data_IF_834349564603
#
_entry.id   IF_834349564603
#
_cell.length_a   1.000
_cell.length_b   1.000
_cell.length_c   1.000
_cell.angle_alpha   90.00
_cell.angle_beta   90.00
_cell.angle_gamma   90.00
#
_symmetry.space_group_name_H-M   'P 1'
#
loop_
_entity.id
_entity.type
_entity.pdbx_description
1 polymer ?
#
# COMPACT_ATOMS: atom_id res chain seq x y z
N UNK A 1 -10.12 -29.33 8.14
CA UNK A 1 -9.52 -27.82 8.72
C UNK A 1 -10.45 -26.77 7.63
N UNK A 2 -11.47 -26.45 7.72
CA UNK A 2 -12.71 -25.39 6.89
C UNK A 2 -11.60 -24.32 6.86
N UNK A 3 -10.60 -23.77 5.68
CA UNK A 3 -10.32 -22.49 5.71
C UNK A 3 -11.05 -21.52 5.60
N UNK A 4 -11.03 -20.40 6.77
CA UNK A 4 -11.43 -19.10 6.67
C UNK A 4 -11.07 -18.52 5.26
N UNK A 5 -12.22 -18.24 4.74
CA UNK A 5 -11.82 -17.70 3.31
C UNK A 5 -11.15 -16.48 3.13
N UNK A 6 -12.42 -15.27 4.11
CA UNK A 6 -12.15 -13.97 4.46
C UNK A 6 -10.36 -14.15 4.69
N UNK A 7 -10.29 -14.52 6.10
CA UNK A 7 -8.42 -14.74 6.31
C UNK A 7 -7.46 -15.03 5.92
N UNK A 8 -8.02 -15.88 4.74
CA UNK A 8 -6.87 -16.26 3.84
C UNK A 8 -6.83 -15.02 2.70
N UNK A 9 -7.51 -14.20 2.54
CA UNK A 9 -8.18 -13.39 1.45
C UNK A 9 -7.11 -12.15 2.15
N UNK A 10 -7.03 -11.69 3.52
CA UNK A 10 -6.52 -11.36 4.71
C UNK A 10 -5.25 -11.17 4.18
N UNK A 11 -4.69 -12.37 4.58
CA UNK A 11 -3.14 -13.22 4.20
C UNK A 11 -2.92 -12.30 3.21
N UNK A 12 -3.52 -13.10 1.77
CA UNK A 12 -2.82 -12.45 0.88
C UNK A 12 -2.60 -11.47 0.50
N UNK A 13 -3.44 -10.23 0.86
CA UNK A 13 -3.85 -8.68 0.78
C UNK A 13 -2.39 -8.13 1.41
N UNK A 14 -2.11 -8.83 2.59
CA UNK A 14 -1.17 -8.56 3.78
C UNK A 14 0.16 -8.76 3.11
N UNK A 15 0.62 -10.03 2.70
CA UNK A 15 1.72 -10.69 2.39
C UNK A 15 1.80 -9.46 0.61
N UNK A 16 1.11 -9.28 -0.32
CA UNK A 16 1.48 -8.95 -1.58
C UNK A 16 2.14 -7.15 -1.48
N UNK A 17 1.95 -6.97 -0.27
CA UNK A 17 2.17 -5.55 0.21
C UNK A 17 3.87 -5.73 -0.11
N UNK A 18 4.79 -6.83 0.24
CA UNK A 18 5.87 -6.93 0.25
C UNK A 18 6.64 -6.70 -1.12
N UNK A 19 6.12 -7.55 -1.62
CA UNK A 19 6.86 -6.72 -3.54
C UNK A 19 6.47 -5.45 -3.88
N UNK A 20 5.81 -4.77 -3.17
CA UNK A 20 5.64 -3.38 -3.23
C UNK A 20 6.56 -2.71 -2.73
N UNK A 21 6.84 -3.19 -1.49
CA UNK A 21 8.06 -2.30 -0.41
C UNK A 21 9.42 -2.65 -0.87
N UNK A 22 9.76 -4.05 -1.49
CA UNK A 22 11.20 -4.11 -2.37
C UNK A 22 11.13 -3.19 -3.58
N UNK A 23 10.29 -3.25 -4.43
CA UNK A 23 10.14 -2.32 -5.83
C UNK A 23 10.78 -0.94 -5.07
N UNK A 24 9.85 -0.47 -4.13
CA UNK A 24 9.93 1.24 -4.04
C UNK A 24 11.36 0.73 -3.29
N UNK A 25 11.91 0.10 -2.52
CA UNK A 25 13.23 0.29 -1.81
C UNK A 25 14.22 -0.09 -2.93
N UNK A 26 13.70 -0.72 -3.88
CA UNK A 26 14.71 -0.58 -5.13
C UNK A 26 15.11 0.46 -5.78
N UNK A 27 13.74 1.66 -6.01
CA UNK A 27 13.62 2.84 -6.62
C UNK A 27 14.67 3.94 -6.00
N UNK A 28 13.56 3.90 -4.54
CA UNK A 28 15.26 4.85 -3.68
C UNK A 28 16.43 4.62 -3.57
N UNK A 29 16.48 3.39 -3.89
CA UNK A 29 18.24 3.27 -3.63
C UNK A 29 18.65 4.08 -5.26
N UNK A 30 17.97 3.47 -6.12
CA UNK A 30 18.46 4.85 -7.70
C UNK A 30 18.49 6.30 -7.46
N UNK A 31 17.93 6.91 -5.93
CA UNK A 31 17.57 7.84 -6.05
C UNK A 31 16.18 8.33 -6.47
N UNK A 32 15.34 7.19 -6.81
CA UNK A 32 14.06 7.89 -7.83
C UNK A 32 13.01 7.58 -6.12
N UNK A 33 12.72 8.47 -5.87
CA UNK A 33 11.81 8.95 -4.66
C UNK A 33 12.92 8.84 -2.63
N UNK A 34 12.01 9.84 -2.42
CA UNK A 34 12.75 9.82 -0.66
C UNK A 34 12.00 8.76 0.04
N UNK A 35 10.91 7.96 0.28
CA UNK A 35 10.46 6.71 1.13
C UNK A 35 10.30 5.86 0.38
N UNK A 36 10.31 4.83 1.11
CA UNK A 36 10.09 3.60 0.51
C UNK A 36 8.58 3.24 0.99
N UNK A 37 7.83 2.15 0.73
CA UNK A 37 6.22 2.47 0.97
C UNK A 37 6.28 2.11 2.17
N UNK A 38 6.78 1.38 3.42
CA UNK A 38 6.87 1.13 4.69
C UNK A 38 7.55 2.55 5.09
N UNK A 39 8.25 2.78 4.48
CA UNK A 39 8.83 4.04 5.29
C UNK A 39 7.56 5.25 5.43
N UNK A 40 7.20 5.39 3.89
CA UNK A 40 5.53 6.18 4.16
C UNK A 40 4.52 6.00 4.82
N UNK A 41 4.43 4.79 4.99
CA UNK A 41 2.82 4.67 5.53
C UNK A 41 3.16 4.40 7.17
N UNK A 42 4.18 4.31 7.68
CA UNK A 42 5.12 4.45 9.16
C UNK A 42 4.45 6.25 9.84
N UNK A 43 4.56 6.71 8.90
CA UNK A 43 4.33 8.37 9.25
C UNK A 43 2.91 8.97 9.44
N UNK A 44 1.72 8.05 8.64
CA UNK A 44 0.75 8.09 9.62
C UNK A 44 0.92 7.70 10.92
N UNK A 45 1.42 7.08 11.57
CA UNK A 45 1.54 7.03 12.84
C UNK A 45 2.44 7.77 13.92
N UNK A 46 4.01 7.77 12.78
CA UNK A 46 4.96 8.81 13.60
C UNK A 46 4.83 10.38 13.21
N UNK A 47 4.20 10.50 12.18
CA UNK A 47 4.23 11.92 11.79
C UNK A 47 5.53 12.61 11.08
N UNK A 48 7.00 12.13 11.76
CA UNK A 48 7.93 12.98 11.35
C UNK A 48 9.16 12.14 11.38
N UNK A 49 9.16 10.58 11.59
CA UNK A 49 9.96 9.84 11.66
C UNK A 49 9.85 8.24 11.06
N UNK A 50 10.12 8.73 9.88
CA UNK A 50 9.98 7.06 8.77
C UNK A 50 10.73 5.96 9.49
N UNK A 51 9.76 4.64 9.38
CA UNK A 51 10.56 3.68 10.05
C UNK A 51 10.13 2.40 9.42
N UNK A 52 10.71 1.38 9.02
CA UNK A 52 10.51 0.56 8.53
C UNK A 52 9.21 -0.37 9.16
N UNK A 53 9.68 -0.96 10.53
CA UNK A 53 8.82 -1.77 10.90
C UNK A 53 7.21 -1.04 11.39
N UNK A 54 7.33 -0.23 11.97
CA UNK A 54 5.81 0.27 12.09
C UNK A 54 5.22 0.63 10.90
N UNK A 55 5.80 0.66 9.39
CA UNK A 55 5.23 1.06 8.08
C UNK A 55 5.10 -0.72 8.15
N UNK A 56 6.00 -1.40 7.85
CA UNK A 56 5.13 -3.20 7.82
C UNK A 56 3.73 -3.27 8.30
N UNK A 57 3.85 -3.38 9.77
CA UNK A 57 3.02 -3.17 10.81
C UNK A 57 1.31 -2.69 10.19
N UNK A 58 1.51 -1.43 9.68
CA UNK A 58 0.49 -0.40 8.96
C UNK A 58 -0.17 -1.21 7.71
N UNK A 59 1.04 -1.57 6.65
CA UNK A 59 0.90 -2.58 5.37
C UNK A 59 0.30 -3.39 5.45
N UNK A 60 0.64 -4.44 6.54
CA UNK A 60 0.09 -5.61 6.82
C UNK A 60 -1.66 -5.47 7.40
N UNK A 61 -1.53 -4.84 7.68
CA UNK A 61 -3.33 -4.53 8.63
C UNK A 61 -4.28 -3.37 7.35
N UNK A 62 -3.74 -2.74 6.38
CA UNK A 62 -4.08 -1.99 5.18
C UNK A 62 -4.34 -3.25 3.98
N UNK A 63 -3.15 -3.92 3.48
CA UNK A 63 -3.03 -4.29 2.70
C UNK A 63 -3.71 -5.82 2.87
N UNK A 64 -4.38 -6.31 4.27
CA UNK A 64 -5.13 -7.34 5.08
C UNK A 64 -6.33 -7.19 4.54
N UNK A 65 -6.88 -5.68 4.76
CA UNK A 65 -8.19 -5.00 5.05
C UNK A 65 -8.62 -4.62 3.23
N UNK A 66 -7.59 -4.27 2.53
CA UNK A 66 -7.87 -4.31 1.37
C UNK A 66 -8.42 -5.56 0.41
N UNK A 67 -7.47 -6.64 0.71
CA UNK A 67 -7.81 -8.21 0.51
C UNK A 67 -9.06 -8.57 0.39
N UNK A 68 -9.21 -8.91 1.70
CA UNK A 68 -10.74 -9.21 2.46
C UNK A 68 -12.07 -7.72 1.43
N UNK A 69 -11.67 -6.88 1.16
CA UNK A 69 -12.90 -5.88 0.56
C UNK A 69 -12.61 -6.26 -0.76
N UNK A 70 -11.46 -6.75 -0.70
CA UNK A 70 -11.94 -7.31 -2.96
C UNK A 70 -12.23 -8.79 -3.15
N UNK A 71 -11.71 -9.62 -2.05
CA UNK A 71 -12.89 -10.69 -1.70
C UNK A 71 -14.27 -10.78 -1.88
N UNK A 72 -14.79 -10.02 -0.93
CA UNK A 72 -16.12 -9.44 -0.71
C UNK A 72 -16.81 -9.17 -2.27
N UNK A 73 -15.98 -8.31 -2.78
CA UNK A 73 -16.09 -7.32 -4.41
C UNK A 73 -16.51 -8.37 -5.54
N UNK A 74 -15.21 -9.60 -5.42
CA UNK A 74 -15.81 -9.97 -6.53
C UNK A 74 -16.89 -11.38 -6.21
N UNK A 75 -17.21 -11.53 -5.20
CA UNK A 75 -18.26 -12.45 -4.73
C UNK A 75 -19.53 -11.66 -5.32
N UNK A 76 -19.79 -10.52 -5.44
CA UNK A 76 -20.61 -9.60 -6.31
C UNK A 76 -20.39 -9.37 -7.89
N UNK A 77 -19.64 -9.26 -8.29
CA UNK A 77 -18.83 -8.53 -9.53
C UNK A 77 -18.42 -10.03 -10.22
N UNK A 78 -18.40 -10.78 -9.69
CA UNK A 78 -17.44 -12.11 -10.85
C UNK A 78 -16.03 -12.50 -10.47
N UNK A 79 -15.54 -13.35 -10.75
CA UNK A 79 -14.42 -13.36 -10.85
C UNK A 79 -13.86 -13.65 -12.57
N UNK A 80 -14.78 -13.11 -13.37
CA UNK A 80 -14.01 -12.32 -14.69
C UNK A 80 -12.86 -11.58 -14.85
N UNK A 81 -11.94 -11.25 -15.39
CA UNK A 81 -10.73 -10.39 -15.45
C UNK A 81 -10.47 -10.29 -14.41
N UNK A 82 -9.91 -11.31 -13.41
CA UNK A 82 -9.31 -10.97 -12.20
C UNK A 82 -8.00 -10.05 -11.81
N UNK A 83 -7.25 -10.59 -13.02
CA UNK A 83 -6.14 -9.57 -13.09
C UNK A 83 -6.05 -8.12 -12.88
N UNK A 84 -7.33 -7.63 -14.05
CA UNK A 84 -7.25 -6.10 -14.00
C UNK A 84 -8.46 -5.75 -13.25
N UNK A 85 -8.98 -6.54 -12.11
CA UNK A 85 -9.91 -5.81 -11.29
C UNK A 85 -9.22 -6.09 -10.26
N UNK A 86 -7.74 -6.64 -10.10
CA UNK A 86 -7.01 -6.58 -8.96
C UNK A 86 -6.25 -5.51 -8.81
N UNK A 87 -5.55 -5.19 -10.36
CA UNK A 87 -4.68 -3.96 -10.59
C UNK A 87 -5.58 -2.96 -10.11
N UNK A 88 -6.84 -2.69 -10.86
CA UNK A 88 -7.53 -1.45 -10.56
C UNK A 88 -7.84 -1.25 -8.85
N UNK A 89 -8.16 -1.95 -8.41
CA UNK A 89 -8.67 -2.32 -7.29
C UNK A 89 -6.71 -1.60 -6.22
N UNK A 90 -5.78 -2.17 -6.40
CA UNK A 90 -4.36 -1.91 -5.90
C UNK A 90 -4.12 -0.38 -6.26
N UNK A 91 -4.41 0.06 -7.31
CA UNK A 91 -4.14 1.45 -7.93
C UNK A 91 -5.18 2.18 -7.46
N UNK A 92 -6.59 2.16 -6.87
CA UNK A 92 -7.51 2.79 -6.02
C UNK A 92 -7.10 2.82 -4.57
N UNK A 93 -6.69 1.73 -3.91
CA UNK A 93 -5.84 1.39 -2.16
C UNK A 93 -5.28 2.32 -2.53
N UNK A 94 -3.91 2.58 -3.22
CA UNK A 94 -2.98 3.50 -3.12
C UNK A 94 -2.68 4.78 -3.24
N UNK A 95 -3.60 5.16 -4.14
CA UNK A 95 -4.20 6.47 -4.34
C UNK A 95 -5.40 7.22 -2.94
N UNK A 96 -5.85 6.29 -2.71
CA UNK A 96 -6.62 6.81 -1.21
C UNK A 96 -5.48 6.73 0.01
N UNK A 97 -4.52 5.68 -0.23
CA UNK A 97 -3.74 5.45 1.22
C UNK A 97 -2.59 7.12 0.55
N UNK A 98 -2.25 7.63 -0.17
CA UNK A 98 -1.43 8.87 -0.49
C UNK A 98 -2.11 10.20 0.00
N UNK A 99 -3.62 10.19 -0.57
CA UNK A 99 -4.50 11.25 -0.40
C UNK A 99 -4.39 10.94 1.26
N UNK A 100 -4.81 10.37 2.12
CA UNK A 100 -4.68 10.36 3.82
C UNK A 100 -3.26 10.64 4.27
N UNK A 101 -2.11 10.26 3.15
CA UNK A 101 -0.49 10.45 4.07
C UNK A 101 -0.12 12.13 3.49
N UNK A 102 -0.72 12.37 2.18
CA UNK A 102 -0.67 13.93 2.10
C UNK A 102 -1.74 14.82 3.03
N UNK A 103 -3.17 14.57 3.42
CA UNK A 103 -3.62 15.64 4.24
C UNK A 103 -2.97 15.40 5.78
N UNK A 104 -2.94 13.82 6.38
CA UNK A 104 -2.50 13.98 7.31
C UNK A 104 -0.76 14.39 7.46
N UNK A 105 -0.04 13.96 6.87
CA UNK A 105 1.60 14.17 7.32
C UNK A 105 2.29 15.49 6.53
N UNK A 106 1.93 15.58 5.09
CA UNK A 106 2.63 16.31 4.00
C UNK A 106 2.04 17.87 4.46
N UNK A 107 3.44 18.66 4.39
CA UNK A 107 2.97 20.05 4.63
C UNK A 107 2.86 20.71 5.75
N UNK A 108 2.41 19.94 7.17
CA UNK A 108 2.30 19.54 8.30
C UNK A 108 3.21 19.39 9.51
N UNK A 109 3.76 17.97 8.90
CA UNK A 109 4.94 17.24 9.80
C UNK A 109 6.54 16.49 8.94
N UNK A 110 6.12 16.82 7.59
CA UNK A 110 7.40 16.63 7.08
C UNK A 110 6.93 17.55 5.43
N UNK A 111 8.19 18.15 4.79
CA UNK A 111 8.26 18.85 3.82
C UNK A 111 7.47 18.27 2.76
N UNK A 112 7.11 19.19 1.20
CA UNK A 112 6.53 18.42 0.53
C UNK A 112 7.46 17.79 -0.46
N UNK A 113 7.06 16.21 -0.61
CA UNK A 113 7.97 15.53 -1.49
C UNK A 113 7.98 16.29 -3.27
N UNK A 114 9.17 15.82 -3.73
CA UNK A 114 9.20 16.20 -5.05
C UNK A 114 8.23 15.34 -5.87
N UNK A 115 7.60 15.97 -7.38
CA UNK A 115 7.01 15.26 -7.79
C UNK A 115 7.29 14.19 -8.17
N UNK A 116 8.17 13.39 -8.35
CA UNK A 116 9.15 11.98 -8.64
C UNK A 116 8.75 11.20 -7.39
N UNK A 117 8.80 11.49 -6.11
CA UNK A 117 8.25 10.73 -5.16
C UNK A 117 6.77 10.05 -5.36
N UNK A 118 5.97 10.81 -5.89
CA UNK A 118 4.30 10.52 -5.74
C UNK A 118 4.25 9.44 -6.89
N UNK A 119 5.08 9.49 -7.73
CA UNK A 119 4.82 8.50 -8.80
C UNK A 119 5.90 6.84 -8.87
N UNK A 120 6.86 7.01 -7.90
CA UNK A 120 7.70 5.74 -7.87
C UNK A 120 6.69 4.53 -7.05
N UNK A 121 5.55 4.78 -6.43
CA UNK A 121 4.67 4.05 -6.13
C UNK A 121 3.40 3.71 -7.07
N UNK A 122 3.26 4.60 -7.85
CA UNK A 122 2.47 4.01 -9.29
C UNK A 122 2.89 3.02 -10.40
N UNK A 123 4.38 3.13 -10.42
CA UNK A 123 5.13 1.97 -11.00
C UNK A 123 5.50 1.14 -10.73
N UNK A 124 4.60 0.38 -9.66
CA UNK A 124 4.82 -0.73 -8.87
C UNK A 124 3.95 -1.91 -9.27
N UNK A 125 2.89 -1.94 -9.93
CA UNK A 125 2.04 -2.73 -10.45
C UNK A 125 2.32 -3.27 -11.31
#
# INVERSE_FOLDING_TARGET
MKYDKPMVAALIGALSTISAEILTRAFTSFGIGQYSVYQLDSLLITQNRPTLGIGLIVNLIIGGLVGILFYYSLEKIGFDYLVIKSACVGLLAWSGTELVITDLVEGKTIPLRPIAGYYVHMLVL
#
